data_IF_780523556983
#
_entry.id   IF_780523556983
#
_cell.length_a   1.000
_cell.length_b   1.000
_cell.length_c   1.000
_cell.angle_alpha   90.00
_cell.angle_beta   90.00
_cell.angle_gamma   90.00
#
_symmetry.space_group_name_H-M   'P 1'
#
loop_
_entity.id
_entity.type
_entity.pdbx_description
1 polymer ?
#
# COMPACT_ATOMS: atom_id res chain seq x y z
N UNK A 1 61.88 -36.87 -16.23
CA UNK A 1 60.77 -37.38 -15.44
C UNK A 1 60.48 -36.89 -14.31
N UNK A 2 60.78 -36.40 -13.29
CA UNK A 2 60.32 -36.21 -12.10
C UNK A 2 59.15 -35.04 -12.13
N UNK A 3 58.90 -34.32 -12.94
CA UNK A 3 58.08 -33.06 -12.73
C UNK A 3 56.62 -33.60 -13.35
N UNK A 4 56.36 -34.37 -14.05
CA UNK A 4 54.93 -34.86 -14.02
C UNK A 4 54.52 -35.27 -13.01
N UNK A 5 55.04 -36.60 -12.52
CA UNK A 5 54.39 -37.22 -11.30
C UNK A 5 54.44 -36.37 -10.25
N UNK A 6 55.01 -35.45 -10.01
CA UNK A 6 54.32 -34.41 -9.26
C UNK A 6 53.35 -33.45 -9.65
N UNK A 7 53.26 -33.11 -10.58
CA UNK A 7 52.14 -32.39 -10.84
C UNK A 7 50.82 -33.60 -11.28
N UNK A 8 50.60 -34.85 -11.14
CA UNK A 8 49.85 -35.61 -10.85
C UNK A 8 49.21 -35.79 -9.89
N UNK A 9 50.30 -36.17 -8.68
CA UNK A 9 49.77 -36.56 -7.49
C UNK A 9 48.94 -34.80 -6.70
N UNK A 10 49.80 -34.33 -7.00
CA UNK A 10 49.10 -32.57 -6.59
C UNK A 10 47.71 -32.48 -6.87
N UNK A 11 47.22 -32.62 -8.08
CA UNK A 11 46.14 -32.90 -9.15
C UNK A 11 44.84 -33.93 -8.35
N UNK A 12 45.55 -35.23 -8.31
CA UNK A 12 44.75 -36.34 -7.49
C UNK A 12 44.53 -35.60 -6.28
N UNK A 13 45.58 -35.34 -5.14
CA UNK A 13 45.07 -34.93 -3.55
C UNK A 13 44.11 -33.95 -3.74
N UNK A 14 44.05 -32.88 -4.80
CA UNK A 14 42.82 -31.32 -4.95
C UNK A 14 41.81 -32.00 -5.19
N UNK A 15 41.08 -33.14 -6.20
CA UNK A 15 40.64 -34.39 -6.63
C UNK A 15 40.11 -34.71 -5.64
N UNK A 16 40.44 -35.29 -4.66
CA UNK A 16 40.11 -36.18 -3.10
C UNK A 16 39.88 -35.17 -2.15
N UNK A 17 40.38 -33.83 -1.82
CA UNK A 17 39.86 -32.60 -0.76
C UNK A 17 38.06 -32.31 -1.65
N UNK A 18 38.28 -31.83 -2.78
CA UNK A 18 36.92 -31.42 -3.85
C UNK A 18 35.74 -32.60 -3.40
N UNK A 19 35.85 -33.70 -3.55
CA UNK A 19 35.25 -34.52 -3.65
C UNK A 19 34.73 -34.51 -1.92
N UNK A 20 35.70 -35.05 -1.13
CA UNK A 20 35.44 -34.96 0.70
C UNK A 20 34.57 -33.52 0.94
N UNK A 21 34.86 -32.50 0.38
CA UNK A 21 34.22 -31.42 0.83
C UNK A 21 32.76 -31.74 -0.05
N UNK A 22 32.21 -32.13 -1.13
CA UNK A 22 31.33 -32.25 -1.61
C UNK A 22 30.13 -33.81 -1.24
N UNK A 23 30.70 -34.38 -0.63
CA UNK A 23 30.44 -35.12 -0.02
C UNK A 23 29.91 -34.78 1.68
N UNK A 24 30.50 -34.23 2.16
CA UNK A 24 30.31 -33.40 3.37
C UNK A 24 29.23 -32.53 3.40
N UNK A 25 28.85 -31.87 2.57
CA UNK A 25 27.86 -31.16 1.91
C UNK A 25 26.68 -31.79 1.88
N UNK A 26 26.99 -32.86 0.81
CA UNK A 26 25.75 -33.52 1.21
C UNK A 26 24.94 -34.17 2.45
N UNK A 27 25.90 -34.56 3.18
CA UNK A 27 25.54 -34.78 4.29
C UNK A 27 24.94 -33.91 5.56
N UNK A 28 25.63 -32.91 5.09
CA UNK A 28 25.10 -31.41 5.63
C UNK A 28 23.73 -31.09 5.36
N UNK A 29 23.42 -31.09 3.69
CA UNK A 29 22.34 -30.72 3.33
C UNK A 29 21.09 -32.10 3.49
N UNK A 30 21.41 -33.28 3.65
CA UNK A 30 20.73 -34.51 4.42
C UNK A 30 20.44 -34.45 5.75
N UNK A 31 21.22 -33.82 6.24
CA UNK A 31 20.89 -33.87 7.59
C UNK A 31 19.86 -32.33 7.94
N UNK A 32 20.52 -31.60 7.29
CA UNK A 32 19.24 -29.72 6.86
C UNK A 32 17.87 -30.60 6.70
N UNK A 33 17.75 -30.96 5.35
CA UNK A 33 16.49 -31.93 5.19
C UNK A 33 15.71 -32.84 6.08
N UNK A 34 16.19 -33.77 7.32
CA UNK A 34 15.81 -34.21 7.96
C UNK A 34 15.58 -33.30 9.62
N UNK A 35 16.13 -32.53 9.28
CA UNK A 35 15.95 -31.68 10.85
C UNK A 35 15.04 -30.37 10.36
N UNK A 36 14.44 -29.78 8.97
CA UNK A 36 13.62 -29.04 8.47
C UNK A 36 12.15 -29.19 9.66
N UNK A 37 11.50 -28.85 10.56
CA UNK A 37 9.75 -29.63 10.69
C UNK A 37 9.23 -28.77 9.61
N UNK A 38 9.60 -28.65 8.50
CA UNK A 38 8.87 -28.75 7.37
C UNK A 38 8.06 -29.70 6.62
N UNK A 39 8.25 -30.69 7.29
CA UNK A 39 6.96 -32.03 6.57
C UNK A 39 6.50 -32.50 7.80
N UNK A 40 5.74 -31.92 8.40
CA UNK A 40 4.91 -32.89 9.14
C UNK A 40 4.08 -33.56 8.25
N UNK A 41 3.67 -34.67 8.79
CA UNK A 41 2.57 -35.64 8.23
C UNK A 41 1.49 -35.19 8.44
N UNK A 42 0.50 -34.99 7.27
CA UNK A 42 -1.02 -34.51 6.98
C UNK A 42 -1.15 -35.90 7.17
N UNK A 43 -2.43 -35.61 7.56
CA UNK A 43 -3.80 -36.46 7.94
C UNK A 43 -4.28 -36.54 6.89
N UNK A 44 -4.39 -37.67 6.01
CA UNK A 44 -5.14 -37.00 4.55
C UNK A 44 -6.74 -38.00 4.82
N UNK A 45 -7.67 -37.33 4.45
CA UNK A 45 -9.44 -37.99 4.82
C UNK A 45 -10.05 -37.82 3.38
N UNK A 46 -10.67 -38.87 2.35
CA UNK A 46 -11.09 -38.35 1.71
C UNK A 46 -12.96 -38.44 1.82
N UNK A 47 -13.54 -37.49 1.52
CA UNK A 47 -15.29 -37.00 1.57
C UNK A 47 -15.83 -36.78 0.25
N UNK A 48 -17.13 -37.99 0.53
CA UNK A 48 -18.10 -37.73 0.02
C UNK A 48 -18.19 -36.30 -0.46
N UNK A 49 -18.70 -35.86 -1.59
CA UNK A 49 -19.21 -34.62 -1.66
C UNK A 49 -20.80 -35.15 -2.12
N UNK A 50 -21.74 -34.91 -1.04
CA UNK A 50 -23.50 -34.85 -1.48
C UNK A 50 -23.92 -33.81 -1.70
N UNK A 51 -23.26 -32.76 -1.27
CA UNK A 51 -24.04 -31.61 -1.68
C UNK A 51 -23.13 -31.37 -3.78
N UNK A 52 -23.66 -32.15 -4.39
CA UNK A 52 -22.67 -31.54 -5.29
C UNK A 52 -23.04 -30.72 -6.23
N UNK A 53 -24.29 -30.49 -6.03
CA UNK A 53 -24.76 -28.80 -7.42
C UNK A 53 -24.78 -27.39 -6.61
N UNK A 54 -23.84 -26.25 -6.68
CA UNK A 54 -23.68 -25.64 -6.12
C UNK A 54 -25.09 -24.52 -6.82
N UNK A 55 -25.92 -24.54 -7.35
CA UNK A 55 -26.90 -23.88 -7.68
C UNK A 55 -28.39 -24.45 -7.13
N UNK A 56 -27.90 -25.32 -6.10
CA UNK A 56 -28.74 -25.73 -5.39
C UNK A 56 -28.38 -26.14 -3.73
N UNK A 57 -27.30 -25.93 -3.59
CA UNK A 57 -26.83 -25.84 -2.07
C UNK A 57 -25.64 -25.03 -1.88
N UNK A 58 -25.28 -24.40 -2.99
CA UNK A 58 -24.17 -23.32 -2.94
C UNK A 58 -23.19 -23.63 -2.33
N UNK A 59 -22.11 -23.13 -1.97
CA UNK A 59 -20.82 -23.10 -1.16
C UNK A 59 -21.06 -23.74 0.27
N UNK A 60 -22.63 -23.85 1.08
CA UNK A 60 -23.06 -23.84 2.20
C UNK A 60 -22.54 -25.71 2.49
N UNK A 61 -23.05 -26.51 1.22
CA UNK A 61 -23.78 -27.76 1.39
C UNK A 61 -22.35 -27.79 1.48
N UNK A 62 -21.67 -27.16 0.54
CA UNK A 62 -19.70 -27.88 0.96
C UNK A 62 -19.14 -28.50 2.09
N UNK A 63 -19.26 -27.27 2.95
CA UNK A 63 -18.97 -27.26 4.22
C UNK A 63 -19.77 -27.63 4.87
N UNK A 64 -21.03 -27.47 4.65
CA UNK A 64 -21.71 -28.98 5.44
C UNK A 64 -21.36 -30.04 5.62
N UNK A 65 -21.08 -30.84 4.30
CA UNK A 65 -20.46 -31.92 4.17
C UNK A 65 -18.97 -32.23 4.88
N UNK A 66 -18.18 -31.39 4.72
CA UNK A 66 -17.18 -31.06 5.45
C UNK A 66 -17.27 -31.27 6.94
N UNK A 67 -17.92 -30.32 7.63
CA UNK A 67 -18.57 -30.61 8.82
C UNK A 67 -18.82 -31.40 9.83
N UNK A 68 -19.87 -32.32 8.87
CA UNK A 68 -20.61 -33.69 8.77
C UNK A 68 -19.01 -34.41 9.15
N UNK A 69 -18.08 -34.53 8.15
CA UNK A 69 -16.98 -35.81 8.01
C UNK A 69 -16.14 -35.33 9.33
N UNK A 70 -15.72 -34.87 9.35
CA UNK A 70 -14.38 -33.89 10.01
C UNK A 70 -14.55 -32.81 11.19
N UNK A 71 -15.74 -32.56 11.55
CA UNK A 71 -15.92 -31.45 12.35
C UNK A 71 -15.18 -30.14 12.02
N UNK A 72 -16.06 -29.23 11.57
CA UNK A 72 -15.31 -28.08 11.67
C UNK A 72 -15.44 -26.99 12.44
N UNK A 73 -14.16 -26.17 12.71
CA UNK A 73 -14.20 -24.53 13.79
C UNK A 73 -15.71 -23.89 13.59
N UNK A 74 -15.60 -23.41 14.73
CA UNK A 74 -16.87 -22.09 14.48
C UNK A 74 -16.50 -21.02 13.68
N UNK A 75 -15.50 -20.80 13.88
CA UNK A 75 -15.13 -19.32 13.08
C UNK A 75 -13.83 -20.28 11.88
N UNK A 76 -14.04 -19.95 10.42
CA UNK A 76 -12.85 -20.05 10.04
C UNK A 76 -12.04 -19.13 9.21
N UNK A 77 -11.46 -19.12 8.17
CA UNK A 77 -10.64 -18.04 8.23
C UNK A 77 -9.53 -19.07 7.00
N UNK A 78 -9.47 -18.03 5.91
CA UNK A 78 -8.99 -18.47 4.44
C UNK A 78 -7.88 -18.53 5.14
N UNK A 79 -6.61 -19.24 4.17
CA UNK A 79 -5.32 -18.86 4.07
C UNK A 79 -5.02 -17.71 3.18
N UNK A 80 -6.06 -18.21 1.98
CA UNK A 80 -5.71 -17.46 0.32
C UNK A 80 -7.02 -17.17 -0.17
N UNK A 81 -7.60 -18.29 -0.37
CA UNK A 81 -8.80 -18.20 -1.22
C UNK A 81 -10.11 -19.56 -1.12
N UNK A 82 -11.05 -19.10 -1.89
CA UNK A 82 -11.83 -20.53 -2.08
C UNK A 82 -12.57 -20.37 -3.42
N UNK A 83 -12.06 -21.11 -4.17
CA UNK A 83 -12.80 -21.76 -6.06
C UNK A 83 -13.06 -22.38 -6.20
N UNK A 84 -14.69 -22.46 -6.84
CA UNK A 84 -15.25 -23.14 -6.76
C UNK A 84 -15.51 -23.24 -8.42
N UNK A 85 -14.89 -24.47 -9.27
CA UNK A 85 -15.87 -24.27 -10.40
C UNK A 85 -16.84 -25.19 -10.50
N UNK A 86 -17.84 -25.09 -11.94
CA UNK A 86 -19.55 -25.64 -11.86
C UNK A 86 -19.98 -25.96 -13.28
N UNK A 87 -20.72 -27.07 -13.25
CA UNK A 87 -21.24 -26.99 -14.91
C UNK A 87 -22.30 -25.90 -15.12
N UNK A 88 -23.25 -25.51 -15.75
CA UNK A 88 -24.23 -24.83 -16.14
C UNK A 88 -25.30 -25.74 -16.09
N UNK A 89 -25.39 -27.02 -15.24
CA UNK A 89 -26.16 -27.57 -14.78
C UNK A 89 -26.57 -27.43 -13.35
N UNK A 90 -25.13 -26.85 -12.62
CA UNK A 90 -25.34 -26.38 -10.99
C UNK A 90 -24.07 -27.45 -10.88
N UNK A 91 -23.41 -28.44 -11.16
CA UNK A 91 -22.85 -29.48 -11.08
C UNK A 91 -21.47 -29.14 -10.78
N UNK A 92 -21.08 -29.44 -9.73
CA UNK A 92 -19.43 -28.94 -9.17
C UNK A 92 -18.55 -29.41 -9.63
N UNK A 93 -17.55 -29.18 -10.22
CA UNK A 93 -16.65 -29.68 -11.46
C UNK A 93 -15.16 -29.54 -10.61
N UNK A 94 -14.88 -28.58 -9.86
CA UNK A 94 -13.64 -28.19 -8.58
C UNK A 94 -14.04 -27.41 -7.47
N UNK A 95 -13.11 -27.68 -6.37
CA UNK A 95 -12.77 -27.14 -5.20
C UNK A 95 -11.44 -26.62 -4.68
N UNK A 96 -10.87 -25.93 -4.77
CA UNK A 96 -9.54 -25.51 -4.07
C UNK A 96 -9.51 -24.39 -3.20
N UNK A 97 -9.61 -24.99 -1.89
CA UNK A 97 -9.45 -24.08 -1.10
C UNK A 97 -8.45 -24.24 0.12
N UNK A 98 -8.19 -23.58 0.78
CA UNK A 98 -7.55 -23.76 2.48
C UNK A 98 -7.68 -22.47 3.32
N UNK A 99 -8.32 -23.30 4.36
CA UNK A 99 -8.52 -22.29 5.73
C UNK A 99 -8.14 -23.24 6.44
N UNK A 100 -8.40 -22.47 8.01
CA UNK A 100 -7.86 -22.94 9.53
C UNK A 100 -8.85 -22.26 10.32
N UNK A 101 -8.78 -22.93 11.65
CA UNK A 101 -9.65 -22.42 13.22
C UNK A 101 -9.43 -22.63 14.11
N UNK A 102 -9.99 -22.52 15.34
CA UNK A 102 -9.62 -23.09 16.38
C UNK A 102 -10.80 -24.07 16.43
N UNK A 103 -10.22 -24.94 16.82
CA UNK A 103 -11.37 -26.55 17.52
C UNK A 103 -11.68 -26.32 18.77
N UNK A 104 -12.43 -27.12 19.78
CA UNK A 104 -13.60 -26.61 20.64
C UNK A 104 -12.41 -26.69 21.99
N UNK A 105 -11.07 -26.92 21.91
CA UNK A 105 -10.08 -27.27 22.65
C UNK A 105 -8.91 -25.96 22.35
N UNK A 106 -9.50 -24.90 22.01
CA UNK A 106 -8.38 -23.68 21.76
C UNK A 106 -7.30 -23.79 20.63
N UNK A 107 -7.30 -24.94 19.84
CA UNK A 107 -6.14 -25.52 19.07
C UNK A 107 -6.31 -24.99 17.75
N UNK A 108 -5.57 -24.82 17.19
CA UNK A 108 -5.57 -24.59 15.44
C UNK A 108 -5.06 -25.49 14.50
N UNK A 109 -6.56 -25.72 13.65
CA UNK A 109 -6.84 -26.84 12.56
C UNK A 109 -6.23 -25.95 11.44
N UNK A 110 -5.64 -26.70 10.60
CA UNK A 110 -5.82 -26.38 9.33
C UNK A 110 -6.49 -27.30 8.22
N UNK A 111 -6.68 -27.11 6.87
CA UNK A 111 -7.73 -27.98 6.24
C UNK A 111 -7.53 -27.40 4.55
N UNK A 112 -6.71 -28.18 4.40
CA UNK A 112 -6.57 -27.92 2.35
C UNK A 112 -7.13 -29.22 1.97
N UNK A 113 -8.31 -28.78 1.08
CA UNK A 113 -9.63 -29.14 0.21
C UNK A 113 -9.29 -28.86 -0.96
N UNK A 114 -9.21 -30.53 -1.86
CA UNK A 114 -9.01 -30.43 -3.17
C UNK A 114 -9.57 -31.26 -3.87
N UNK A 115 -10.91 -30.81 -4.51
CA UNK A 115 -11.30 -31.86 -5.30
C UNK A 115 -11.60 -31.60 -6.64
N UNK A 116 -11.76 -32.90 -7.74
CA UNK A 116 -12.01 -32.64 -9.05
C UNK A 116 -12.57 -33.53 -9.89
N UNK A 117 -14.11 -33.44 -10.24
CA UNK A 117 -14.69 -34.57 -10.36
C UNK A 117 -14.34 -35.39 -11.43
N UNK A 118 -13.41 -35.21 -11.97
CA UNK A 118 -12.92 -35.78 -13.18
C UNK A 118 -12.22 -36.60 -12.91
N UNK A 119 -11.15 -36.44 -11.50
CA UNK A 119 -10.20 -37.74 -11.03
C UNK A 119 -10.55 -38.15 -9.92
N UNK A 120 -11.77 -37.79 -9.41
CA UNK A 120 -12.19 -38.80 -7.79
C UNK A 120 -13.48 -38.08 -7.65
N UNK A 121 -14.59 -38.80 -7.61
CA UNK A 121 -15.52 -38.97 -6.84
C UNK A 121 -16.17 -38.27 -5.28
N UNK A 122 -14.27 -38.08 -4.62
CA UNK A 122 -14.50 -37.82 -3.01
C UNK A 122 -13.48 -36.66 -3.45
N UNK A 123 -13.91 -36.01 -2.42
CA UNK A 123 -12.72 -34.47 -2.03
C UNK A 123 -11.64 -34.98 -0.88
N UNK A 124 -10.42 -34.51 -1.49
CA UNK A 124 -9.44 -34.77 -0.29
C UNK A 124 -8.79 -33.96 0.24
N UNK A 125 -9.08 -33.69 1.78
CA UNK A 125 -8.73 -32.67 2.27
C UNK A 125 -7.22 -33.26 3.32
N UNK A 126 -6.46 -32.23 3.34
CA UNK A 126 -5.50 -32.83 4.45
C UNK A 126 -5.48 -31.54 5.32
N UNK A 127 -5.29 -32.56 6.55
CA UNK A 127 -5.29 -32.00 8.08
C UNK A 127 -3.95 -31.23 8.72
N UNK A 128 -4.12 -30.54 9.69
CA UNK A 128 -2.61 -30.07 10.08
C UNK A 128 -1.70 -29.85 9.07
N UNK A 129 -1.61 -29.30 7.91
CA UNK A 129 -0.65 -28.92 7.27
C UNK A 129 -0.54 -27.41 7.64
N UNK A 130 1.37 -27.30 7.32
CA UNK A 130 1.76 -25.88 7.86
C UNK A 130 0.92 -25.22 7.11
N UNK A 131 0.37 -24.24 7.47
CA UNK A 131 0.13 -22.40 7.33
C UNK A 131 0.45 -21.71 7.86
N UNK A 132 0.48 -20.25 7.47
CA UNK A 132 0.34 -19.04 8.17
C UNK A 132 -1.10 -18.97 8.62
N UNK A 133 -1.21 -18.69 10.24
CA UNK A 133 -2.66 -18.58 10.67
C UNK A 133 -2.44 -17.40 11.72
N UNK A 134 -2.49 -16.22 11.28
CA UNK A 134 -2.34 -15.08 12.25
C UNK A 134 -4.12 -14.53 12.61
N UNK A 135 -4.87 -15.29 12.39
CA UNK A 135 -6.51 -15.28 12.16
C UNK A 135 -6.69 -13.72 11.87
N UNK A 136 -6.16 -13.12 10.40
CA UNK A 136 -6.73 -11.94 9.84
C UNK A 136 -8.36 -11.86 9.76
N UNK A 137 -8.96 -11.02 10.20
CA UNK A 137 -10.58 -10.72 10.65
C UNK A 137 -10.77 -10.54 9.02
N UNK A 138 -9.79 -10.35 7.98
CA UNK A 138 -10.25 -10.17 6.70
C UNK A 138 -10.41 -11.23 5.85
N UNK A 139 -9.74 -12.23 6.24
CA UNK A 139 -10.17 -13.19 5.73
C UNK A 139 -11.05 -14.70 6.56
N UNK A 140 -12.00 -14.21 7.18
CA UNK A 140 -13.03 -14.67 7.55
C UNK A 140 -14.12 -15.25 6.68
N UNK A 141 -14.87 -16.50 6.68
CA UNK A 141 -15.34 -16.85 5.85
C UNK A 141 -17.09 -16.72 5.95
N UNK A 142 -17.21 -16.50 6.88
CA UNK A 142 -18.45 -16.06 7.83
C UNK A 142 -19.17 -15.03 6.51
N UNK A 143 -18.78 -13.83 6.55
CA UNK A 143 -19.68 -13.12 4.87
C UNK A 143 -19.65 -13.58 3.87
N UNK A 144 -19.01 -14.55 3.32
CA UNK A 144 -19.40 -15.07 1.78
C UNK A 144 -20.78 -15.90 2.13
N UNK A 145 -21.57 -15.89 3.50
CA UNK A 145 -22.65 -16.38 3.35
C UNK A 145 -24.06 -15.32 3.04
N UNK A 146 -23.80 -14.52 3.79
CA UNK A 146 -24.35 -13.05 3.37
C UNK A 146 -24.24 -12.69 2.12
N UNK A 147 -23.46 -12.71 1.68
CA UNK A 147 -22.44 -12.44 -0.12
C UNK A 147 -23.89 -13.56 -1.09
N UNK A 148 -23.62 -15.17 -1.01
CA UNK A 148 -24.37 -15.98 -1.60
C UNK A 148 -25.56 -16.12 -1.20
N UNK A 149 -26.41 -15.37 0.22
CA UNK A 149 -27.64 -15.42 -0.06
C UNK A 149 -28.26 -14.12 -0.16
N UNK A 150 -27.54 -13.25 -1.05
CA UNK A 150 -28.40 -11.89 -1.19
C UNK A 150 -28.52 -12.42 -2.67
N UNK A 151 -27.83 -12.93 -3.64
CA UNK A 151 -27.03 -13.28 -5.13
C UNK A 151 -28.12 -14.55 -5.33
N UNK A 152 -28.93 -13.96 -6.70
CA UNK A 152 -29.68 -15.44 -7.25
C UNK A 152 -28.62 -16.14 -8.29
N UNK A 153 -28.11 -16.96 -7.71
CA UNK A 153 -26.39 -17.19 -8.85
C UNK A 153 -27.22 -18.24 -9.79
N UNK A 154 -28.62 -19.02 -9.47
CA UNK A 154 -29.34 -19.84 -10.70
C UNK A 154 -29.78 -18.87 -11.90
N UNK A 155 -30.33 -17.80 -11.67
CA UNK A 155 -30.71 -16.81 -13.03
C UNK A 155 -29.42 -16.11 -13.39
N UNK A 156 -28.21 -15.49 -12.23
CA UNK A 156 -27.07 -15.31 -12.91
C UNK A 156 -26.47 -16.51 -14.08
N UNK A 157 -26.17 -17.61 -13.70
CA UNK A 157 -25.30 -18.55 -14.25
C UNK A 157 -26.52 -19.04 -15.43
N UNK A 158 -28.04 -18.92 -15.34
CA UNK A 158 -28.97 -19.30 -16.64
C UNK A 158 -28.24 -17.94 -17.65
N UNK A 159 -28.55 -17.26 -17.24
CA UNK A 159 -28.24 -15.90 -18.23
C UNK A 159 -27.04 -15.88 -19.18
N UNK A 160 -26.26 -16.18 -18.14
CA UNK A 160 -24.72 -16.03 -18.29
C UNK A 160 -24.70 -17.38 -19.82
N UNK A 161 -25.08 -18.40 -19.22
CA UNK A 161 -24.96 -19.61 -20.23
C UNK A 161 -26.01 -19.62 -21.40
N UNK A 162 -26.76 -18.97 -21.14
CA UNK A 162 -27.67 -18.78 -22.57
C UNK A 162 -26.35 -17.63 -23.90
N UNK A 163 -26.14 -16.57 -23.18
CA UNK A 163 -25.62 -15.31 -23.64
C UNK A 163 -24.07 -15.74 -24.22
N UNK A 164 -23.03 -16.27 -23.54
CA UNK A 164 -22.33 -16.96 -23.45
C UNK A 164 -22.32 -18.37 -24.54
N UNK A 165 -23.12 -19.02 -24.12
CA UNK A 165 -22.87 -20.92 -24.65
C UNK A 165 -21.78 -21.39 -23.99
N UNK A 166 -21.47 -20.41 -22.66
CA UNK A 166 -20.44 -21.50 -21.82
C UNK A 166 -21.08 -22.46 -21.38
N UNK A 167 -20.82 -23.27 -20.58
CA UNK A 167 -21.28 -24.50 -20.00
C UNK A 167 -20.37 -24.69 -18.62
N UNK A 168 -19.13 -23.87 -18.21
CA UNK A 168 -18.50 -23.90 -16.78
C UNK A 168 -18.41 -22.18 -16.48
N UNK A 169 -18.62 -22.51 -15.50
CA UNK A 169 -18.71 -20.84 -14.45
C UNK A 169 -17.98 -21.10 -13.40
N UNK A 170 -17.21 -20.27 -12.88
CA UNK A 170 -16.38 -20.39 -11.60
C UNK A 170 -16.81 -18.93 -10.64
N UNK A 171 -16.61 -19.35 -9.28
CA UNK A 171 -17.05 -18.48 -7.99
C UNK A 171 -15.69 -18.57 -7.43
N UNK A 172 -14.90 -17.40 -7.23
CA UNK A 172 -13.98 -16.98 -6.41
C UNK A 172 -14.28 -15.78 -4.82
N UNK A 173 -13.60 -16.62 -3.94
CA UNK A 173 -13.82 -15.79 -3.05
C UNK A 173 -12.77 -15.71 -2.12
N UNK A 174 -12.49 -14.91 -1.57
CA UNK A 174 -10.72 -14.41 -0.93
C UNK A 174 -10.62 -13.53 0.27
N UNK A 175 -12.41 -12.88 0.67
CA UNK A 175 -12.30 -12.65 2.16
C UNK A 175 -12.50 -10.94 1.29
N UNK A 176 -12.04 -10.28 2.28
CA UNK A 176 -11.79 -8.70 2.41
C UNK A 176 -11.03 -8.45 1.08
N UNK A 177 -11.38 -7.41 0.22
CA UNK A 177 -10.33 -7.22 -0.80
C UNK A 177 -10.80 -5.62 -1.30
N UNK A 178 -9.41 -5.18 -1.72
CA UNK A 178 -9.64 -3.80 -2.17
C UNK A 178 -10.06 -3.32 -3.76
N UNK A 179 -10.44 -2.48 -3.87
CA UNK A 179 -11.26 -2.15 -5.76
C UNK A 179 -10.74 -0.46 -5.90
N UNK A 180 -10.19 -0.40 -6.94
CA UNK A 180 -9.58 0.46 -7.55
C UNK A 180 -10.44 1.12 -8.89
N UNK A 181 -11.59 0.41 -9.40
CA UNK A 181 -12.30 0.41 -10.11
C UNK A 181 -14.33 -0.03 -10.03
N UNK A 182 -14.99 0.43 -10.57
CA UNK A 182 -16.26 0.25 -9.92
C UNK A 182 -16.74 -0.54 -10.90
N UNK A 183 -16.27 -0.84 -12.10
CA UNK A 183 -16.57 -2.57 -13.13
C UNK A 183 -16.47 -3.28 -12.81
N UNK A 184 -17.60 -3.87 -12.85
CA UNK A 184 -17.83 -5.05 -12.90
C UNK A 184 -18.01 -5.08 -11.08
N UNK A 185 -18.67 -4.40 -10.45
CA UNK A 185 -18.67 -4.36 -8.75
C UNK A 185 -20.15 -3.93 -8.70
N UNK A 186 -20.33 -4.97 -7.91
CA UNK A 186 -22.20 -4.89 -7.76
C UNK A 186 -22.17 -4.85 -5.48
N UNK A 187 -22.30 -3.48 -5.16
CA UNK A 187 -22.44 -3.41 -3.78
C UNK A 187 -23.93 -4.37 -3.56
N UNK A 188 -24.03 -4.97 -2.28
CA UNK A 188 -25.19 -5.57 -1.95
C UNK A 188 -25.10 -5.63 -0.09
N UNK A 189 -26.80 -5.07 -0.30
CA UNK A 189 -26.87 -5.33 1.52
C UNK A 189 -27.77 -6.48 1.84
N UNK A 190 -27.90 -6.83 2.81
CA UNK A 190 -28.38 -8.02 3.62
C UNK A 190 -29.82 -7.61 3.49
N UNK A 191 -30.77 -6.58 3.07
CA UNK A 191 -31.87 -6.82 2.93
C UNK A 191 -32.59 -6.78 1.14
N UNK A 192 -31.25 -6.80 0.11
CA UNK A 192 -31.36 -7.11 -1.34
C UNK A 192 -31.65 -8.67 -1.54
N UNK A 193 -32.81 -9.09 -2.44
CA UNK A 193 -32.97 -10.11 -3.25
C UNK A 193 -32.51 -9.21 -4.45
N UNK A 194 -31.13 -9.64 -4.69
CA UNK A 194 -30.31 -9.54 -6.30
C UNK A 194 -31.13 -10.39 -7.39
N UNK A 195 -32.08 -9.43 -8.45
CA UNK A 195 -32.19 -10.02 -9.83
C UNK A 195 -31.62 -9.87 -11.26
N UNK A 196 -31.31 -10.44 -11.71
CA UNK A 196 -30.73 -10.25 -13.13
C UNK A 196 -31.57 -8.87 -14.11
N UNK A 197 -32.64 -8.69 -13.69
CA UNK A 197 -33.36 -7.75 -14.38
C UNK A 197 -32.54 -6.35 -13.85
N UNK A 198 -32.22 -5.92 -12.90
CA UNK A 198 -31.18 -5.30 -12.59
C UNK A 198 -29.50 -5.31 -13.03
N UNK A 199 -28.87 -5.78 -13.49
CA UNK A 199 -27.74 -6.39 -13.87
C UNK A 199 -27.71 -5.75 -15.50
N UNK A 200 -28.96 -5.24 -16.12
CA UNK A 200 -28.87 -5.54 -17.53
C UNK A 200 -29.21 -3.62 -18.28
N UNK A 201 -28.86 -3.06 -17.00
CA UNK A 201 -29.10 -2.14 -17.79
C UNK A 201 -27.33 -1.27 -18.06
N UNK A 202 -27.10 -1.69 -19.24
CA UNK A 202 -26.20 -0.82 -19.51
C UNK A 202 -26.15 0.39 -19.09
N UNK A 203 -24.86 1.44 -18.61
CA UNK A 203 -23.99 2.61 -18.86
C UNK A 203 -25.33 3.57 -19.01
N UNK A 204 -25.83 4.41 -18.49
CA UNK A 204 -26.94 5.78 -18.82
C UNK A 204 -28.26 5.06 -18.45
N UNK A 205 -28.87 5.87 -17.00
CA UNK A 205 -30.16 5.64 -17.03
C UNK A 205 -30.82 4.80 -15.90
N UNK A 206 -31.47 5.27 -14.86
CA UNK A 206 -32.01 5.29 -13.60
C UNK A 206 -32.58 3.99 -13.82
N UNK A 207 -32.60 2.91 -13.21
CA UNK A 207 -33.29 2.29 -11.56
C UNK A 207 -33.20 2.69 -10.60
N UNK A 208 -34.13 3.01 -10.01
CA UNK A 208 -34.03 2.81 -8.27
C UNK A 208 -33.32 2.01 -7.59
N UNK A 209 -31.78 2.01 -7.55
CA UNK A 209 -31.27 1.74 -6.65
C UNK A 209 -31.33 2.25 -5.42
N UNK A 210 -30.96 1.94 -4.08
CA UNK A 210 -30.54 2.48 -3.06
C UNK A 210 -29.88 4.24 -2.65
N UNK A 211 -30.41 4.58 -2.37
CA UNK A 211 -29.56 6.02 -3.20
C UNK A 211 -27.93 6.20 -2.55
N UNK A 212 -27.76 5.35 -1.49
CA UNK A 212 -26.61 5.44 -0.74
C UNK A 212 -25.22 4.15 -1.58
N UNK A 213 -26.24 3.43 -2.38
CA UNK A 213 -25.04 2.09 -3.12
C UNK A 213 -24.00 2.72 -3.87
N UNK A 214 -25.11 3.08 -4.88
CA UNK A 214 -24.60 4.03 -5.95
C UNK A 214 -22.96 5.38 -5.70
N UNK A 215 -23.72 5.92 -4.22
CA UNK A 215 -23.16 6.87 -3.75
C UNK A 215 -21.39 6.36 -3.37
N UNK A 216 -21.86 4.92 -3.07
CA UNK A 216 -20.27 4.62 -2.64
C UNK A 216 -19.35 4.01 -4.07
N UNK A 217 -19.59 3.58 -4.79
CA UNK A 217 -19.44 2.88 -5.74
C UNK A 217 -18.63 4.57 -6.71
N UNK A 218 -19.16 5.55 -6.66
CA UNK A 218 -19.05 6.74 -7.38
C UNK A 218 -17.77 7.64 -6.45
N UNK A 219 -17.60 7.25 -5.67
CA UNK A 219 -16.30 7.72 -4.67
C UNK A 219 -14.73 7.06 -5.63
N UNK A 220 -14.76 6.27 -6.48
CA UNK A 220 -13.75 6.21 -7.33
C UNK A 220 -13.83 6.09 -8.11
N UNK A 221 -14.76 7.34 -8.83
CA UNK A 221 -14.29 8.59 -9.37
C UNK A 221 -13.29 9.51 -9.46
N UNK A 222 -13.25 9.68 -7.87
CA UNK A 222 -12.17 10.57 -7.40
C UNK A 222 -10.51 10.01 -6.36
N UNK A 223 -11.13 8.75 -7.53
CA UNK A 223 -9.59 7.98 -6.79
C UNK A 223 -9.72 7.04 -5.97
N UNK A 224 -9.04 6.93 -4.89
CA UNK A 224 -8.69 5.75 -3.86
C UNK A 224 -9.37 4.38 -4.06
N UNK A 225 -9.94 4.14 -3.33
CA UNK A 225 -10.39 2.40 -2.97
C UNK A 225 -11.68 2.17 -2.62
N UNK A 226 -12.19 1.18 -2.71
CA UNK A 226 -13.12 0.62 -1.67
C UNK A 226 -12.67 -0.48 -1.40
N UNK A 227 -12.88 -0.87 0.10
CA UNK A 227 -12.67 -2.41 0.86
C UNK A 227 -14.02 -3.21 1.25
N UNK A 228 -13.81 -4.15 0.99
CA UNK A 228 -14.86 -5.04 1.06
C UNK A 228 -14.88 -6.77 1.37
N UNK A 229 -15.77 -7.27 1.85
CA UNK A 229 -15.59 -8.66 1.49
C UNK A 229 -16.62 -8.91 -0.03
N UNK A 230 -15.58 -9.69 -0.62
CA UNK A 230 -15.99 -9.61 -2.11
C UNK A 230 -15.97 -11.11 -2.52
N UNK A 231 -17.18 -11.72 -3.18
CA UNK A 231 -17.35 -12.67 -3.64
C UNK A 231 -17.37 -12.31 -5.36
N UNK A 232 -16.59 -13.17 -6.22
CA UNK A 232 -16.78 -13.37 -7.60
C UNK A 232 -16.81 -14.22 -8.03
N UNK A 233 -18.21 -13.83 -9.14
CA UNK A 233 -18.29 -15.16 -10.05
C UNK A 233 -18.00 -15.23 -11.57
N UNK A 234 -17.40 -15.39 -12.96
CA UNK A 234 -17.08 -15.55 -13.83
C UNK A 234 -17.56 -16.50 -14.72
N UNK A 235 -17.17 -16.60 -15.80
CA UNK A 235 -17.31 -17.59 -16.81
C UNK A 235 -16.41 -18.47 -17.35
N UNK A 236 -16.04 -19.87 -16.75
CA UNK A 236 -15.05 -20.19 -17.03
C UNK A 236 -14.69 -20.89 -18.39
N UNK A 237 -13.32 -20.97 -19.16
CA UNK A 237 -13.09 -21.14 -20.48
C UNK A 237 -12.63 -20.45 -21.45
N UNK A 238 -11.53 -21.21 -22.56
CA UNK A 238 -10.92 -20.18 -23.13
C UNK A 238 -11.29 -19.78 -24.52
N UNK A 239 -12.78 -19.80 -24.43
CA UNK A 239 -13.57 -18.66 -25.75
C UNK A 239 -13.64 -17.41 -25.12
N UNK A 240 -13.34 -16.41 -24.96
CA UNK A 240 -13.08 -14.95 -25.25
C UNK A 240 -14.92 -14.34 -24.38
N UNK A 241 -14.91 -14.59 -23.39
CA UNK A 241 -15.86 -14.23 -22.47
C UNK A 241 -15.69 -13.49 -21.25
N UNK A 242 -15.33 -12.29 -21.04
CA UNK A 242 -14.95 -11.96 -19.87
C UNK A 242 -16.04 -11.23 -19.05
N UNK A 243 -16.70 -12.17 -18.85
CA UNK A 243 -17.64 -11.99 -18.33
C UNK A 243 -17.27 -11.99 -16.43
N UNK A 244 -17.37 -11.43 -16.01
CA UNK A 244 -17.18 -11.31 -14.62
C UNK A 244 -18.23 -10.24 -13.82
N UNK A 245 -18.20 -10.98 -12.95
CA UNK A 245 -19.04 -9.57 -11.40
C UNK A 245 -18.69 -9.93 -10.25
N UNK A 246 -18.33 -8.79 -9.79
CA UNK A 246 -18.05 -9.20 -8.14
C UNK A 246 -18.69 -8.45 -7.37
N UNK A 247 -19.24 -9.19 -6.25
CA UNK A 247 -20.88 -9.01 -5.29
C UNK A 247 -19.66 -8.44 -4.14
N UNK A 248 -20.02 -7.42 -3.72
CA UNK A 248 -19.11 -6.89 -2.30
C UNK A 248 -20.61 -6.37 -0.86
N UNK A 249 -19.62 -6.54 0.19
CA UNK A 249 -20.83 -6.11 1.08
C UNK A 249 -19.76 -5.44 2.31
N UNK A 250 -20.38 -4.82 2.89
CA UNK A 250 -20.22 -4.00 3.46
C UNK A 250 -18.88 -3.00 3.36
N UNK A 251 -18.89 -2.23 2.39
CA UNK A 251 -17.85 -1.14 1.36
C UNK A 251 -17.60 -0.29 2.27
N UNK A 252 -16.30 -0.22 2.01
CA UNK A 252 -15.52 1.36 3.11
C UNK A 252 -14.53 1.40 1.73
N UNK A 253 -14.99 2.88 1.42
CA UNK A 253 -14.11 3.86 1.06
C UNK A 253 -12.85 4.02 2.03
N UNK A 254 -11.70 4.44 0.99
CA UNK A 254 -10.87 4.59 1.44
C UNK A 254 -9.98 5.87 0.23
N UNK A 255 -9.57 7.22 0.62
CA UNK A 255 -9.43 7.56 -0.20
C UNK A 255 -8.32 7.66 -0.37
N UNK A 256 -7.77 8.19 -1.99
CA UNK A 256 -6.70 8.55 -2.76
C UNK A 256 -5.62 8.87 -1.73
N UNK A 257 -6.12 10.01 -0.82
CA UNK A 257 -5.17 10.85 0.50
C UNK A 257 -4.62 9.97 1.38
N UNK A 258 -5.89 9.38 1.71
CA UNK A 258 -5.66 8.07 3.63
C UNK A 258 -4.29 7.34 2.64
N UNK A 259 -4.60 6.51 1.69
CA UNK A 259 -3.90 5.60 0.74
C UNK A 259 -2.74 6.01 0.56
N UNK A 260 -2.38 7.59 0.09
CA UNK A 260 -1.35 7.75 -0.11
C UNK A 260 -0.24 8.03 1.32
N UNK A 261 -0.85 8.65 2.36
CA UNK A 261 -0.32 8.23 3.58
C UNK A 261 -0.06 7.14 4.42
N UNK A 262 -1.13 5.90 4.02
CA UNK A 262 -0.58 4.64 4.73
C UNK A 262 0.50 4.16 4.02
N UNK A 263 0.61 4.38 2.18
CA UNK A 263 1.43 3.92 1.18
C UNK A 263 2.83 4.66 2.08
N UNK A 264 3.01 5.98 2.36
CA UNK A 264 4.20 6.63 2.91
C UNK A 264 4.39 6.25 4.41
N UNK A 265 3.72 5.44 5.41
CA UNK A 265 4.06 4.82 6.61
C UNK A 265 4.65 3.68 6.15
N UNK A 266 4.11 2.91 5.27
CA UNK A 266 4.68 1.48 5.28
C UNK A 266 5.83 1.73 4.62
N UNK A 267 6.31 2.41 3.68
CA UNK A 267 7.81 2.96 3.23
C UNK A 267 8.77 3.26 4.13
N UNK A 268 8.24 4.37 4.73
CA UNK A 268 9.23 4.67 5.85
C UNK A 268 9.22 3.27 7.13
N UNK A 269 8.08 2.27 7.39
CA UNK A 269 8.80 1.34 8.41
C UNK A 269 9.41 0.04 7.55
N UNK A 270 9.57 -0.03 6.46
CA UNK A 270 10.39 -0.79 5.67
C UNK A 270 11.37 -0.48 5.97
N UNK A 271 11.85 0.79 5.59
CA UNK A 271 13.44 1.98 5.57
C UNK A 271 14.10 1.66 7.17
N UNK A 272 12.83 1.63 8.42
CA UNK A 272 13.30 1.41 9.41
C UNK A 272 13.96 -0.52 9.64
N UNK A 273 12.87 -0.68 8.80
CA UNK A 273 13.47 -2.53 8.98
C UNK A 273 14.49 -2.54 8.24
N UNK A 274 14.98 -2.43 7.17
CA UNK A 274 15.43 -2.66 6.25
C UNK A 274 16.96 -1.91 6.69
N UNK A 275 17.21 -0.98 7.73
CA UNK A 275 18.61 -0.63 8.03
C UNK A 275 18.72 -1.18 9.69
N UNK A 276 18.22 -2.28 9.77
CA UNK A 276 18.42 -3.11 10.79
C UNK A 276 18.86 -4.65 10.40
N UNK A 277 19.67 -4.86 9.67
CA UNK A 277 20.37 -6.07 9.20
C UNK A 277 21.60 -6.49 8.10
N UNK A 278 22.12 -4.76 8.35
CA UNK A 278 23.25 -5.33 7.63
C UNK A 278 24.73 -4.30 8.06
N UNK A 279 24.94 -5.23 9.08
CA UNK A 279 26.59 -4.82 10.17
C UNK A 279 27.14 -6.15 10.07
N UNK A 280 27.46 -6.69 8.42
CA UNK A 280 28.90 -7.66 8.92
C UNK A 280 29.62 -7.24 7.18
N UNK A 281 30.23 -5.82 7.06
CA UNK A 281 31.42 -5.73 5.97
C UNK A 281 32.39 -6.68 5.87
N UNK A 282 32.40 -7.39 4.82
CA UNK A 282 33.36 -8.53 4.63
C UNK A 282 34.67 -7.80 4.09
N UNK A 283 35.31 -6.92 4.99
CA UNK A 283 36.45 -6.52 4.23
C UNK A 283 36.97 -5.75 5.48
N UNK A 284 37.41 -6.66 7.13
CA UNK A 284 37.94 -6.46 7.82
C UNK A 284 39.57 -5.26 7.88
N UNK A 285 39.25 -3.45 8.00
CA UNK A 285 39.64 -2.55 8.10
C UNK A 285 39.47 -1.95 8.97
N UNK A 286 39.92 -1.71 10.53
CA UNK A 286 39.63 -0.63 10.63
C UNK A 286 40.05 0.58 10.34
N UNK A 287 39.23 1.82 10.58
CA UNK A 287 39.90 3.29 10.04
C UNK A 287 39.35 3.83 11.15
N UNK A 288 40.01 4.35 12.26
CA UNK A 288 40.25 5.02 13.59
C UNK A 288 39.92 6.29 13.54
N UNK A 289 39.42 6.93 13.22
CA UNK A 289 38.82 8.28 13.72
C UNK A 289 37.73 8.46 14.61
N UNK A 290 37.68 7.96 15.35
CA UNK A 290 36.54 8.33 17.07
C UNK A 290 37.34 9.00 18.14
N UNK A 291 36.90 10.48 18.35
CA UNK A 291 36.18 10.55 19.29
C UNK A 291 34.84 11.26 19.83
N UNK A 292 34.13 10.33 20.40
CA UNK A 292 33.74 9.51 21.61
C UNK A 292 32.90 10.67 22.31
N UNK A 293 31.82 10.54 23.08
CA UNK A 293 30.94 11.14 24.31
C UNK A 293 29.71 11.29 23.73
N UNK A 294 29.08 10.41 24.04
CA UNK A 294 28.84 8.91 25.13
C UNK A 294 27.49 9.39 25.55
N UNK A 295 26.28 8.36 26.08
CA UNK A 295 25.36 7.91 26.50
C UNK A 295 24.11 9.03 26.70
N UNK A 296 23.18 8.18 26.35
CA UNK A 296 21.90 8.05 27.11
C UNK A 296 20.67 8.26 26.17
N UNK A 297 19.53 7.85 26.48
CA UNK A 297 17.86 7.37 25.76
C UNK A 297 17.64 9.11 24.81
N UNK A 298 17.38 8.85 23.61
CA UNK A 298 16.12 9.55 23.16
C UNK A 298 15.73 8.44 22.22
N UNK A 299 14.69 7.96 22.06
CA UNK A 299 13.63 7.82 21.37
C UNK A 299 13.44 9.47 20.69
N UNK A 300 14.28 9.29 19.39
CA UNK A 300 13.81 10.46 18.36
C UNK A 300 12.99 10.02 17.37
N UNK A 301 11.87 10.41 17.09
CA UNK A 301 10.76 10.58 16.28
C UNK A 301 11.37 11.35 14.92
N UNK A 302 11.77 10.81 14.02
CA UNK A 302 11.86 12.28 13.12
C UNK A 302 11.15 11.51 11.66
N UNK A 303 10.05 11.84 11.86
CA UNK A 303 8.93 12.04 10.49
C UNK A 303 8.60 13.75 11.26
N UNK A 304 8.88 14.44 10.28
CA UNK A 304 8.53 15.92 10.60
C UNK A 304 6.82 15.32 9.92
N UNK A 305 5.94 16.21 10.05
CA UNK A 305 4.34 15.82 9.94
C UNK A 305 3.91 17.19 8.77
N UNK A 306 5.09 16.89 7.54
CA UNK A 306 5.07 18.01 6.63
C UNK A 306 3.91 17.64 5.33
N UNK A 307 3.18 18.26 4.74
CA UNK A 307 1.68 17.76 3.94
C UNK A 307 2.73 17.56 2.69
N UNK A 308 3.86 17.59 2.13
CA UNK A 308 4.52 17.12 0.69
C UNK A 308 5.42 15.99 1.12
N UNK A 309 6.10 15.10 0.76
CA UNK A 309 7.34 14.19 0.71
C UNK A 309 8.37 14.89 -0.82
N UNK A 310 9.86 14.54 -0.32
CA UNK A 310 10.54 14.46 -0.99
C UNK A 310 11.06 13.07 -1.74
N UNK A 311 10.80 12.55 -2.66
CA UNK A 311 11.79 11.35 -3.22
C UNK A 311 13.32 11.19 -2.85
N UNK A 312 13.73 10.82 -2.29
CA UNK A 312 15.12 10.37 -1.62
C UNK A 312 16.07 10.45 -2.51
N UNK A 313 15.71 9.17 -3.47
CA UNK A 313 16.35 9.30 -4.84
C UNK A 313 16.47 10.19 -6.02
N UNK A 314 15.72 11.10 -6.17
CA UNK A 314 16.01 11.99 -7.16
C UNK A 314 16.06 13.38 -6.55
N UNK A 315 15.70 13.39 -5.51
CA UNK A 315 15.33 15.25 -5.00
C UNK A 315 14.07 15.42 -5.00
N UNK A 316 13.30 14.98 -6.23
CA UNK A 316 11.93 15.66 -6.22
C UNK A 316 11.02 16.05 -5.22
N UNK A 317 10.12 16.78 -4.86
CA UNK A 317 9.13 16.94 -3.92
C UNK A 317 7.54 17.48 -4.75
N UNK A 318 6.82 16.52 -3.53
CA UNK A 318 5.22 16.59 -4.20
C UNK A 318 4.09 16.74 -3.30
N UNK A 319 3.38 17.22 -3.42
CA UNK A 319 1.96 17.84 -3.01
C UNK A 319 0.91 17.76 -3.67
N UNK A 320 -0.03 17.09 -2.74
CA UNK A 320 -1.62 16.81 -3.40
C UNK A 320 -2.29 17.79 -3.05
N UNK A 321 -3.23 18.70 -3.66
CA UNK A 321 -4.22 19.67 -3.08
C UNK A 321 -5.63 18.66 -2.79
N UNK A 322 -5.59 18.00 -3.74
CA UNK A 322 -7.12 16.96 -3.42
C UNK A 322 -6.37 15.49 -4.16
N UNK A 323 -7.39 14.70 -4.12
CA UNK A 323 -6.99 13.03 -5.37
C UNK A 323 -6.83 13.28 -6.59
N UNK A 324 -7.29 14.76 -7.13
CA UNK A 324 -6.78 14.75 -8.82
C UNK A 324 -6.04 15.76 -9.03
N UNK A 325 -5.49 16.79 -8.30
CA UNK A 325 -4.97 18.10 -8.30
C UNK A 325 -3.68 17.92 -7.43
N UNK A 326 -2.70 17.65 -8.02
CA UNK A 326 -1.27 17.55 -7.28
C UNK A 326 -0.08 18.18 -8.29
N UNK A 327 0.90 18.71 -7.51
CA UNK A 327 1.96 19.07 -7.64
C UNK A 327 3.39 18.76 -7.67
N UNK A 328 4.34 18.72 -8.35
CA UNK A 328 5.70 18.45 -8.29
C UNK A 328 6.87 19.63 -8.23
N UNK A 329 7.84 19.55 -7.39
CA UNK A 329 8.87 20.14 -7.80
C UNK A 329 9.86 19.17 -9.12
N UNK A 330 9.79 18.86 -9.99
CA UNK A 330 11.24 18.17 -10.50
C UNK A 330 12.49 18.35 -10.48
N UNK A 331 13.46 17.71 -10.23
CA UNK A 331 14.54 18.70 -10.38
C UNK A 331 14.73 17.81 -12.05
N UNK A 332 15.74 19.49 -12.58
CA UNK A 332 15.70 19.83 -13.53
C UNK A 332 17.30 19.77 -14.35
N UNK A 333 18.03 20.37 -12.85
CA UNK A 333 19.38 19.89 -13.11
C UNK A 333 20.30 20.16 -12.02
N UNK A 334 21.48 19.94 -11.44
CA UNK A 334 21.88 20.36 -10.20
C UNK A 334 23.31 20.23 -10.36
N UNK A 335 23.69 21.32 -9.16
CA UNK A 335 25.22 21.76 -9.21
C UNK A 335 26.06 21.79 -7.47
N UNK A 336 26.57 21.34 -7.19
CA UNK A 336 27.78 21.68 -5.73
C UNK A 336 26.22 21.35 -4.53
N UNK A 337 25.76 20.31 -4.39
CA UNK A 337 24.98 20.25 -3.29
C UNK A 337 23.37 20.95 -3.89
N UNK A 338 23.06 21.86 -4.85
CA UNK A 338 21.88 22.08 -4.78
C UNK A 338 21.35 21.92 -6.24
N UNK A 339 20.12 22.36 -6.53
CA UNK A 339 19.25 21.86 -7.52
C UNK A 339 18.45 23.09 -8.51
N UNK A 340 18.39 22.82 -9.55
CA UNK A 340 16.92 23.49 -10.08
C UNK A 340 15.96 22.69 -10.31
N UNK A 341 14.82 23.45 -10.19
CA UNK A 341 13.50 22.87 -10.48
C UNK A 341 12.61 23.31 -11.48
N UNK A 342 11.75 22.25 -11.94
CA UNK A 342 10.41 22.49 -12.63
C UNK A 342 9.68 22.15 -11.38
N UNK A 343 8.22 23.15 -12.03
CA UNK A 343 7.35 22.81 -11.44
C UNK A 343 6.12 22.35 -12.48
N UNK A 344 5.91 21.05 -12.28
CA UNK A 344 4.61 20.11 -12.99
C UNK A 344 3.17 20.05 -12.11
N UNK A 345 2.24 20.14 -13.31
CA UNK A 345 0.43 19.45 -11.83
C UNK A 345 0.72 18.53 -13.22
N UNK A 346 -0.82 17.61 -11.92
CA UNK A 346 -1.31 16.58 -12.24
C UNK A 346 -2.65 17.03 -12.03
N UNK A 347 -3.87 16.26 -13.03
CA UNK A 347 -5.68 16.59 -12.77
C UNK A 347 -5.95 15.38 -12.67
N UNK A 348 -4.98 14.08 -12.96
CA UNK A 348 -5.78 12.81 -13.06
C UNK A 348 -4.87 12.18 -11.83
N UNK A 349 -4.41 12.47 -10.90
CA UNK A 349 -3.94 11.98 -9.54
C UNK A 349 -2.51 11.07 -9.53
N UNK A 350 -2.03 11.95 -10.89
CA UNK A 350 0.06 12.00 -10.38
C UNK A 350 -0.33 10.74 -11.77
N UNK A 351 -0.95 10.26 -12.33
CA UNK A 351 -1.09 9.83 -13.95
C UNK A 351 -0.61 10.16 -15.14
N UNK A 352 -0.55 11.30 -15.11
CA UNK A 352 -0.15 12.20 -16.20
C UNK A 352 0.92 13.83 -15.14
N UNK A 353 1.55 14.15 -15.75
CA UNK A 353 2.00 15.88 -15.36
C UNK A 353 2.49 16.42 -16.24
N UNK A 354 2.43 17.45 -16.42
CA UNK A 354 2.22 18.97 -17.50
C UNK A 354 3.30 19.68 -16.29
N UNK A 355 3.75 20.44 -17.21
CA UNK A 355 4.74 21.45 -16.84
C UNK A 355 4.08 22.71 -16.80
N UNK A 356 4.19 23.26 -15.61
CA UNK A 356 3.21 24.77 -14.81
C UNK A 356 4.24 25.59 -15.23
N UNK A 357 5.63 25.89 -14.74
CA UNK A 357 6.69 26.69 -14.85
C UNK A 357 7.95 26.10 -14.74
N UNK A 358 8.54 26.46 -16.17
CA UNK A 358 10.27 25.94 -15.81
C UNK A 358 11.23 26.12 -15.03
N UNK A 359 10.67 27.51 -14.39
CA UNK A 359 11.82 28.14 -13.42
C UNK A 359 10.86 28.39 -12.28
N UNK A 360 10.31 28.01 -11.80
CA UNK A 360 9.44 28.11 -10.70
C UNK A 360 10.30 29.09 -9.09
N UNK A 361 11.55 29.31 -9.15
CA UNK A 361 12.55 29.58 -8.32
C UNK A 361 13.20 30.70 -8.73
N UNK A 362 12.72 31.57 -9.99
CA UNK A 362 12.90 32.63 -10.90
C UNK A 362 14.42 32.50 -10.98
N UNK A 363 15.64 31.66 -11.23
CA UNK A 363 16.90 31.18 -11.41
C UNK A 363 17.52 30.97 -10.27
N UNK A 364 17.29 30.79 -9.05
CA UNK A 364 17.25 30.37 -8.10
C UNK A 364 17.99 28.71 -7.69
N UNK A 365 18.92 28.57 -7.29
CA UNK A 365 18.94 27.05 -6.86
C UNK A 365 19.08 26.54 -5.93
N UNK A 366 19.27 25.32 -5.45
CA UNK A 366 19.02 25.01 -3.57
C UNK A 366 18.54 23.48 -3.60
N UNK A 367 18.00 23.05 -2.25
CA UNK A 367 17.38 22.42 -1.67
C UNK A 367 15.88 22.93 -1.68
N UNK A 368 15.26 22.16 -2.24
CA UNK A 368 13.52 22.26 -2.09
C UNK A 368 13.10 22.16 -0.61
N UNK A 369 12.39 23.38 0.10
CA UNK A 369 12.71 23.65 1.80
C UNK A 369 10.80 22.73 1.87
N UNK A 370 10.09 22.99 0.71
CA UNK A 370 8.77 22.68 0.96
C UNK A 370 7.76 23.16 -0.39
N UNK A 371 6.60 22.62 -0.43
CA UNK A 371 5.53 22.70 -1.59
C UNK A 371 4.07 22.91 -1.15
N UNK A 372 3.80 24.06 -0.97
CA UNK A 372 2.13 23.66 -0.51
C UNK A 372 1.12 24.53 -0.87
N UNK A 373 -0.17 24.07 -1.52
CA UNK A 373 -1.00 24.45 -2.17
C UNK A 373 -2.21 24.74 -1.29
N UNK A 374 -2.72 26.03 -0.95
CA UNK A 374 -3.97 25.87 -0.60
C UNK A 374 -5.04 26.27 -1.05
N UNK A 375 -5.15 26.12 -2.21
CA UNK A 375 -6.51 25.99 -3.45
C UNK A 375 -5.55 25.99 -5.19
N UNK A 376 -6.61 25.85 -5.75
CA UNK A 376 -5.82 25.75 -7.37
C UNK A 376 -5.02 27.23 -7.80
N UNK A 377 -5.17 28.38 -7.20
CA UNK A 377 -4.46 29.65 -7.62
C UNK A 377 -3.32 29.92 -6.59
N UNK A 378 -3.71 29.66 -5.17
CA UNK A 378 -2.75 30.09 -3.67
C UNK A 378 -1.89 29.39 -3.55
N UNK A 379 -0.57 29.21 -3.79
CA UNK A 379 -0.12 28.69 -3.21
C UNK A 379 1.66 29.08 -2.76
N UNK A 380 2.60 28.41 -2.03
CA UNK A 380 3.47 28.28 -1.53
C UNK A 380 4.99 27.13 -1.88
N UNK A 381 6.21 27.71 -2.82
CA UNK A 381 7.56 26.60 -2.48
C UNK A 381 8.19 27.54 -1.62
N UNK A 382 9.40 26.63 -1.15
CA UNK A 382 10.46 26.79 -0.57
C UNK A 382 11.50 26.39 -0.97
N UNK A 383 12.88 27.08 -0.75
CA UNK A 383 13.75 26.80 -1.42
C UNK A 383 15.25 27.26 -0.04
N UNK A 384 16.01 26.44 0.34
CA UNK A 384 17.16 26.38 1.39
C UNK A 384 18.09 25.94 0.61
N UNK A 385 19.62 26.64 1.21
CA UNK A 385 20.86 26.60 0.91
C UNK A 385 20.90 25.07 1.26
N UNK A 386 22.03 24.37 0.61
CA UNK A 386 22.25 23.10 0.90
C UNK A 386 22.99 22.61 2.10
N UNK A 387 23.10 24.17 2.81
CA UNK A 387 23.41 23.84 4.49
C UNK A 387 22.36 23.71 5.86
N UNK A 388 21.21 24.56 5.51
CA UNK A 388 20.40 24.28 6.12
C UNK A 388 20.24 25.85 6.66
N UNK A 389 21.48 26.85 6.14
CA UNK A 389 21.60 28.32 6.82
C UNK A 389 20.50 29.42 6.58
N UNK A 390 20.35 29.16 5.41
CA UNK A 390 18.66 30.34 5.05
C UNK A 390 17.88 29.30 4.00
N UNK A 391 16.55 29.92 3.58
CA UNK A 391 15.43 29.64 3.23
C UNK A 391 14.62 30.60 2.75
N UNK A 392 13.87 30.57 1.78
CA UNK A 392 13.55 31.71 0.71
C UNK A 392 12.11 31.18 0.49
N UNK A 393 10.98 31.45 0.45
CA UNK A 393 9.96 31.51 0.18
C UNK A 393 8.83 32.13 -0.76
N UNK A 394 8.58 31.46 -1.95
CA UNK A 394 8.15 31.98 -2.98
C UNK A 394 6.37 31.86 -2.94
N UNK A 395 5.31 32.43 -3.34
CA UNK A 395 3.89 32.44 -3.14
C UNK A 395 3.66 32.81 -5.39
N UNK A 396 2.72 32.10 -5.35
CA UNK A 396 1.90 32.03 -6.39
C UNK A 396 0.35 32.22 -6.46
N UNK A 397 0.02 33.35 -6.88
CA UNK A 397 -1.64 33.42 -7.23
C UNK A 397 -2.79 32.74 -8.16
N UNK A 398 -1.72 32.49 -9.24
CA UNK A 398 -2.10 31.79 -10.33
C UNK A 398 -1.76 30.74 -10.43
N UNK A 399 -2.06 29.72 -9.37
CA UNK A 399 -1.62 28.37 -9.77
C UNK A 399 -0.84 27.81 -10.17
N UNK A 400 0.81 28.54 -9.71
CA UNK A 400 1.72 27.94 -10.12
C UNK A 400 2.41 28.22 -11.17
N UNK A 401 2.06 29.21 -12.26
CA UNK A 401 2.40 29.57 -13.55
C UNK A 401 3.01 30.91 -13.49
N UNK A 402 2.96 31.33 -12.72
CA UNK A 402 4.12 32.47 -12.07
C UNK A 402 4.36 32.91 -10.50
N UNK A 403 5.55 32.58 -9.84
CA UNK A 403 5.85 32.83 -8.55
C UNK A 403 6.68 34.51 -8.21
N UNK A 404 6.65 35.09 -7.23
CA UNK A 404 7.23 35.86 -6.70
C UNK A 404 7.96 35.58 -5.15
N UNK A 405 9.13 36.40 -4.70
CA UNK A 405 9.84 35.90 -3.49
C UNK A 405 8.97 36.56 -2.40
N UNK A 406 8.95 36.18 -0.96
CA UNK A 406 8.01 36.77 -0.47
C UNK A 406 9.32 37.56 0.73
N UNK A 407 8.70 38.47 0.32
CA UNK A 407 10.16 39.69 1.36
C UNK A 407 9.64 40.20 2.63
N UNK A 408 9.90 39.62 3.78
CA UNK A 408 9.13 40.27 5.63
C UNK A 408 9.60 41.35 5.80
N UNK A 409 9.08 42.02 6.09
CA UNK A 409 9.95 43.24 6.74
C UNK A 409 10.59 43.01 7.75
N UNK A 410 11.40 42.82 8.02
CA UNK A 410 12.42 42.35 8.97
C UNK A 410 12.92 43.74 9.78
N UNK A 411 12.63 45.03 8.99
CA UNK A 411 13.38 46.22 9.28
C UNK A 411 11.96 46.60 10.27
N UNK A 412 10.78 46.00 10.61
CA UNK A 412 10.06 46.15 11.34
C UNK A 412 9.89 45.99 12.83
N UNK A 413 10.75 44.63 13.08
CA UNK A 413 11.07 43.57 13.98
C UNK A 413 11.74 44.23 15.59
N UNK A 414 11.18 44.18 16.21
CA UNK A 414 11.44 44.97 17.66
C UNK A 414 12.07 44.51 18.81
N UNK A 415 11.81 43.28 18.63
CA UNK A 415 12.47 42.25 19.15
C UNK A 415 12.96 40.93 18.93
N UNK A 416 13.56 40.38 19.78
CA UNK A 416 14.56 39.06 19.38
C UNK A 416 14.07 38.18 20.64
N UNK A 417 14.37 36.80 20.18
CA UNK A 417 14.00 35.60 21.04
C UNK A 417 15.57 35.56 22.36
N UNK A 418 15.05 35.39 23.52
CA UNK A 418 16.44 35.30 24.67
C UNK A 418 17.25 34.55 24.20
N UNK A 419 17.55 33.87 23.31
CA UNK A 419 18.49 32.91 23.00
C UNK A 419 19.51 33.60 22.02
N UNK A 420 19.07 34.53 21.20
CA UNK A 420 19.59 35.55 20.61
C UNK A 420 20.77 36.03 21.27
N UNK A 421 20.30 36.71 22.80
CA UNK A 421 21.64 37.54 23.18
C UNK A 421 22.57 36.28 23.63
N UNK A 422 21.95 35.42 24.19
CA UNK A 422 23.17 33.86 24.52
C UNK A 422 23.80 33.47 23.83
N UNK A 423 23.54 33.24 22.97
CA UNK A 423 24.08 33.03 21.57
C UNK A 423 24.97 34.31 20.88
N UNK A 424 24.92 35.05 20.66
CA UNK A 424 25.23 36.63 20.25
C UNK A 424 24.50 36.75 19.05
N UNK A 425 22.99 35.90 18.16
CA UNK A 425 22.63 36.65 16.93
C UNK A 425 22.04 38.12 17.12
N UNK A 426 22.38 38.39 15.95
CA UNK A 426 21.36 39.51 15.39
C UNK A 426 20.52 39.53 14.54
N UNK A 427 19.78 40.35 14.30
CA UNK A 427 18.95 40.10 13.27
C UNK A 427 18.41 39.77 11.84
N UNK A 428 20.21 40.01 11.71
CA UNK A 428 20.45 39.39 10.06
C UNK A 428 20.66 37.78 10.22
N UNK A 429 20.66 37.27 11.51
CA UNK A 429 21.46 35.69 11.73
C UNK A 429 19.49 34.74 11.43
N UNK A 430 18.89 35.69 11.48
CA UNK A 430 17.27 34.76 11.41
C UNK A 430 16.95 35.26 9.55
N UNK A 431 17.42 34.07 8.80
CA UNK A 431 17.27 33.95 7.54
C UNK A 431 16.91 32.88 7.40
N UNK A 432 16.19 31.47 8.16
CA UNK A 432 15.55 30.71 7.48
C UNK A 432 14.18 31.11 7.87
N UNK A 433 13.03 30.84 6.77
CA UNK A 433 11.57 30.95 6.47
C UNK A 433 11.52 29.75 6.73
N UNK A 434 10.36 29.02 7.75
CA UNK A 434 9.54 28.04 7.74
C UNK A 434 8.29 28.22 6.72
N UNK A 435 8.00 27.32 5.99
CA UNK A 435 7.22 26.88 5.11
C UNK A 435 5.75 27.51 6.15
N UNK A 436 4.39 28.43 5.35
CA UNK A 436 3.55 29.01 6.16
C UNK A 436 2.58 28.26 6.81
N UNK A 437 2.89 28.30 7.92
CA UNK A 437 1.02 27.73 8.57
C UNK A 437 -0.28 28.69 8.47
N UNK A 438 -1.26 28.10 8.09
CA UNK A 438 -2.60 28.66 7.72
C UNK A 438 -3.58 28.09 8.60
N UNK A 439 -4.41 29.43 9.41
CA UNK A 439 -5.52 29.22 10.75
C UNK A 439 -6.29 30.03 10.21
N UNK A 440 -7.40 29.57 9.95
CA UNK A 440 -9.07 30.61 10.16
C UNK A 440 -8.78 31.85 8.70
N UNK A 441 -7.68 31.25 7.75
CA UNK A 441 -7.23 32.37 6.70
C UNK A 441 -6.51 33.43 6.95
N UNK A 442 -5.77 33.13 7.99
CA UNK A 442 -4.35 34.00 8.35
C UNK A 442 -3.30 33.45 7.89
N UNK A 443 -1.99 33.76 7.23
CA UNK A 443 -0.72 32.80 7.27
C UNK A 443 -0.05 33.33 8.28
N UNK A 444 1.17 32.33 9.07
CA UNK A 444 2.28 32.63 10.20
C UNK A 444 3.16 32.31 9.51
N UNK A 445 4.50 33.00 8.97
CA UNK A 445 5.83 32.33 8.77
C UNK A 445 6.40 32.35 9.87
N UNK A 446 7.04 31.61 10.72
CA UNK A 446 8.64 31.86 12.06
C UNK A 446 9.72 31.72 10.96
N UNK A 447 10.55 32.92 11.51
CA UNK A 447 11.58 32.56 11.07
C UNK A 447 12.93 32.38 11.69
N UNK A 448 13.35 31.21 11.71
CA UNK A 448 14.84 31.11 12.50
C UNK A 448 15.90 31.01 12.18
N UNK A 449 16.92 30.94 12.93
CA UNK A 449 18.74 31.36 12.76
C UNK A 449 19.08 30.11 11.72
N UNK A 450 18.77 29.12 12.04
CA UNK A 450 18.58 27.87 10.73
C UNK A 450 18.28 26.64 11.23
N UNK A 451 17.75 25.88 10.11
CA UNK A 451 17.34 24.39 10.05
C UNK A 451 17.21 23.96 11.34
N UNK A 452 16.30 23.12 12.38
CA UNK A 452 15.95 23.00 13.16
C UNK A 452 15.48 23.51 14.38
N UNK A 453 16.44 24.88 14.50
CA UNK A 453 16.13 25.63 15.65
C UNK A 453 14.64 25.91 15.96
N UNK A 454 14.34 26.31 17.03
CA UNK A 454 12.82 26.62 17.77
C UNK A 454 12.18 27.92 17.64
N UNK A 455 13.25 28.38 18.33
CA UNK A 455 13.26 29.82 18.66
C UNK A 455 12.89 30.84 17.69
N UNK A 456 12.29 31.45 17.15
CA UNK A 456 12.31 32.33 16.04
C UNK A 456 10.94 33.87 16.34
N UNK A 457 11.18 34.35 14.94
CA UNK A 457 10.56 35.92 14.75
C UNK A 457 9.12 35.24 13.65
N UNK A 458 8.18 35.90 14.44
CA UNK A 458 6.89 35.73 13.62
C UNK A 458 6.13 36.70 12.63
N UNK A 459 5.77 36.51 11.53
CA UNK A 459 5.22 37.72 10.67
C UNK A 459 3.91 36.97 10.13
N UNK A 460 3.07 37.87 10.14
CA UNK A 460 1.79 37.41 10.15
C UNK A 460 0.90 37.98 8.67
N UNK A 461 0.39 37.15 7.65
CA UNK A 461 -0.19 37.84 6.72
C UNK A 461 -2.05 37.69 6.81
N UNK A 462 -2.82 38.20 6.57
CA UNK A 462 -4.35 38.20 6.35
C UNK A 462 -4.86 38.63 5.15
N UNK A 463 -3.95 38.57 3.93
CA UNK A 463 -4.71 39.04 3.00
C UNK A 463 -3.79 38.11 1.60
N UNK A 464 -3.82 36.85 2.19
CA UNK A 464 -3.19 35.42 1.74
C UNK A 464 -1.73 35.76 1.03
N UNK A 465 -1.29 36.22 2.09
CA UNK A 465 0.44 36.11 1.61
C UNK A 465 1.08 37.01 0.63
N UNK A 466 0.00 38.27 0.41
CA UNK A 466 0.28 39.71 -0.46
C UNK A 466 1.68 40.64 0.59
N UNK A 467 0.81 40.85 1.64
CA UNK A 467 1.60 41.37 2.84
C UNK A 467 1.66 40.84 4.24
N UNK A 468 2.57 41.03 4.55
CA UNK A 468 3.38 40.57 5.99
C UNK A 468 3.39 41.43 6.59
N UNK A 469 2.95 41.20 8.14
CA UNK A 469 3.34 42.51 9.39
C UNK A 469 4.64 41.76 10.20
N UNK A 470 5.58 42.38 11.18
CA UNK A 470 6.03 41.78 12.42
C UNK A 470 4.82 41.65 13.23
N UNK A 471 5.02 40.72 13.87
CA UNK A 471 3.96 39.95 14.68
C UNK A 471 4.09 39.27 16.23
N UNK A 472 5.18 39.15 16.53
CA UNK A 472 6.27 38.66 17.89
C UNK A 472 7.12 37.91 17.69
N UNK A 473 7.30 36.95 18.51
CA UNK A 473 8.31 35.91 18.76
C UNK A 473 8.09 34.99 19.05
N UNK A 474 9.04 33.88 18.41
CA UNK A 474 8.18 32.29 18.91
C UNK A 474 9.12 31.97 20.05
N UNK A 475 9.44 30.82 21.18
CA UNK A 475 10.03 29.77 21.35
C UNK A 475 9.74 28.82 21.42
#
# INVERSE_FOLDING_TARGET
>A
MNLAKKKTENKFKLWLKVGVILLLACLLGLYFFKTSNRFQKSDEVKITLKHDNFLEDSAAGIFEDLNDAIGLPEKIYLVNHLDITFYATGEIATIDTFFYGEDADGKTKTYLVDYNRKKSSKMTVYIDNYARTDYEDDMRLTPLWELLGAINTKELVNDWAEETKSHTFEMNYAGKRSFTSADGLQVVTAEDKITNENVDKNITGNVVADENTDAILSQLDYGGEITGFAVTFSVAGDENTDKTITYIINPQYISAAVLAQQNRQEQIDEAKNSAGNDTTDNTGNADTNAVAGNDGNDEEESGDGTPWTENREDGSVYFFLDSNTGYRLLVADAAAGSRFYELECTKDGGQSWNQLNADPFCGNMGVAEGIEFYNENLGVIGLKGASGAYSTLYLTQDGGKTFSMIELPMDEVTELPDTAAQYGLEKSDYDYCEMPQQEDGKFTIKVISEQGETDGILFESTDNGNTWNYSGISY
#
